data_IF_754909657686
#
_entry.id   IF_754909657686
#
_cell.length_a   1.000
_cell.length_b   1.000
_cell.length_c   1.000
_cell.angle_alpha   90.00
_cell.angle_beta   90.00
_cell.angle_gamma   90.00
#
_symmetry.space_group_name_H-M   'P 1'
#
loop_
_entity.id
_entity.type
_entity.pdbx_description
1 polymer ?
#
# COMPACT_ATOMS: atom_id res chain seq x y z
N UNK A 1 13.03 1.88 -26.33
CA UNK A 1 11.83 1.48 -27.38
C UNK A 1 10.91 2.34 -26.74
N UNK A 2 10.60 3.89 -27.33
CA UNK A 2 9.59 5.42 -27.15
C UNK A 2 8.09 3.88 -26.31
N UNK A 3 7.81 4.46 -25.55
CA UNK A 3 6.65 3.71 -24.85
C UNK A 3 5.57 3.84 -25.85
N UNK A 4 5.51 4.72 -26.89
CA UNK A 4 4.90 5.20 -27.94
C UNK A 4 4.74 3.39 -29.27
N UNK A 5 5.79 3.10 -28.94
CA UNK A 5 6.19 2.23 -29.86
C UNK A 5 5.60 1.04 -29.52
N UNK A 6 5.33 0.44 -27.77
CA UNK A 6 4.75 -0.46 -27.25
C UNK A 6 3.16 -0.43 -27.38
N UNK A 7 2.88 0.82 -26.87
CA UNK A 7 1.54 0.73 -26.84
C UNK A 7 0.77 0.40 -28.15
N UNK A 8 1.27 0.39 -29.37
CA UNK A 8 0.49 0.67 -30.54
C UNK A 8 0.46 -1.23 -30.83
N UNK A 9 0.87 -1.76 -29.83
CA UNK A 9 1.05 -3.01 -30.02
C UNK A 9 0.09 -3.93 -28.83
N UNK A 10 -0.04 -3.26 -27.33
CA UNK A 10 -0.82 -3.99 -25.83
C UNK A 10 -0.80 -2.81 -25.59
N UNK A 11 -2.06 -2.92 -24.98
CA UNK A 11 -2.74 -1.90 -24.16
C UNK A 11 -2.35 -2.44 -22.66
N UNK A 12 -2.50 -1.35 -22.17
CA UNK A 12 -2.25 -1.22 -20.62
C UNK A 12 -2.71 0.24 -19.40
N UNK A 13 -2.79 -0.01 -18.67
CA UNK A 13 -3.42 1.00 -17.81
C UNK A 13 -2.73 1.58 -16.38
N UNK A 14 -1.49 0.60 -16.37
CA UNK A 14 -0.37 1.33 -15.70
C UNK A 14 0.99 0.69 -15.63
N UNK A 15 2.10 0.92 -14.91
CA UNK A 15 3.88 0.01 -15.32
C UNK A 15 4.02 -0.09 -13.71
N UNK A 16 4.58 -1.71 -13.82
CA UNK A 16 5.02 -1.74 -12.59
C UNK A 16 6.92 -1.88 -12.39
N UNK A 17 7.54 -0.93 -12.12
CA UNK A 17 8.81 -0.84 -12.44
C UNK A 17 9.87 -1.54 -11.35
N UNK A 18 10.59 -2.45 -11.72
CA UNK A 18 11.22 -3.77 -11.20
C UNK A 18 12.88 -3.63 -11.29
N UNK A 19 13.75 -3.96 -10.32
CA UNK A 19 14.70 -4.25 -10.61
C UNK A 19 15.96 -2.90 -10.46
N UNK A 20 15.37 -1.76 -10.38
CA UNK A 20 15.43 -0.04 -9.70
C UNK A 20 16.46 0.27 -9.27
N UNK A 21 17.04 -0.61 -8.37
CA UNK A 21 17.73 -0.17 -7.29
C UNK A 21 19.29 0.72 -8.03
N UNK A 22 19.88 0.73 -9.29
CA UNK A 22 19.79 -0.22 -10.14
C UNK A 22 20.30 -1.92 -9.56
N UNK A 23 19.74 -3.11 -10.65
CA UNK A 23 20.48 -4.32 -10.02
C UNK A 23 21.39 -4.65 -11.14
N UNK A 24 22.27 -5.23 -10.29
CA UNK A 24 23.08 -6.03 -11.65
C UNK A 24 23.26 -7.60 -10.38
N UNK A 25 23.16 -8.80 -11.70
CA UNK A 25 23.25 -10.32 -11.47
C UNK A 25 24.96 -10.49 -11.18
N UNK A 26 26.29 -10.03 -11.95
CA UNK A 26 27.27 -10.43 -12.45
C UNK A 26 28.06 -8.75 -11.85
N UNK A 27 28.37 -8.88 -10.68
CA UNK A 27 29.17 -8.00 -10.59
C UNK A 27 30.58 -8.61 -9.51
N UNK A 28 32.02 -8.37 -9.73
CA UNK A 28 32.79 -8.29 -8.75
C UNK A 28 32.64 -10.53 -8.90
N UNK A 29 32.38 -11.56 -9.82
CA UNK A 29 32.86 -12.63 -9.63
C UNK A 29 31.08 -13.62 -9.12
N UNK A 30 30.82 -12.31 -8.28
CA UNK A 30 29.70 -12.68 -7.36
C UNK A 30 28.33 -12.98 -8.72
N UNK A 31 27.94 -13.95 -8.98
CA UNK A 31 27.20 -14.01 -10.05
C UNK A 31 25.73 -14.63 -8.92
N UNK A 32 25.12 -13.77 -8.85
CA UNK A 32 23.52 -13.72 -8.31
C UNK A 32 22.91 -15.11 -9.37
N UNK A 33 22.85 -15.86 -8.86
CA UNK A 33 22.11 -17.17 -9.79
C UNK A 33 20.91 -16.73 -9.69
N UNK A 34 20.09 -16.47 -11.58
CA UNK A 34 19.31 -16.56 -11.73
C UNK A 34 19.06 -17.23 -12.66
N UNK A 35 18.44 -17.79 -13.12
CA UNK A 35 17.67 -18.64 -14.82
C UNK A 35 18.11 -19.85 -15.33
N UNK A 36 17.75 -21.30 -14.69
CA UNK A 36 18.10 -22.30 -15.69
C UNK A 36 19.51 -22.75 -16.22
N UNK A 37 19.83 -23.71 -16.52
CA UNK A 37 20.65 -24.66 -17.50
C UNK A 37 21.25 -24.04 -18.76
N UNK A 38 21.67 -22.43 -18.65
CA UNK A 38 21.72 -21.74 -19.51
C UNK A 38 23.48 -22.07 -19.38
N UNK A 39 24.50 -21.96 -19.99
CA UNK A 39 25.66 -22.17 -20.22
C UNK A 39 26.41 -20.94 -20.28
N UNK A 40 26.84 -19.90 -18.78
CA UNK A 40 26.88 -18.34 -18.54
C UNK A 40 28.65 -18.33 -19.07
N UNK A 41 29.29 -19.30 -19.30
CA UNK A 41 30.55 -19.63 -19.76
C UNK A 41 30.99 -18.01 -20.21
N UNK A 42 30.13 -17.45 -21.29
CA UNK A 42 30.47 -15.94 -21.68
C UNK A 42 30.01 -14.42 -21.29
N UNK A 43 29.65 -15.01 -20.26
CA UNK A 43 29.17 -13.60 -19.58
C UNK A 43 30.08 -13.15 -18.13
N UNK A 44 30.67 -12.56 -19.00
CA UNK A 44 32.09 -11.54 -18.12
C UNK A 44 31.46 -10.17 -17.16
N UNK A 45 31.68 -10.65 -15.83
CA UNK A 45 30.85 -9.98 -15.09
C UNK A 45 31.76 -8.38 -14.88
N UNK A 46 30.94 -7.89 -13.95
CA UNK A 46 31.29 -6.30 -14.16
C UNK A 46 32.50 -6.45 -13.12
N UNK A 47 33.67 -5.55 -13.11
CA UNK A 47 34.71 -5.51 -12.71
C UNK A 47 35.03 -3.86 -12.30
N UNK A 48 34.66 -4.10 -10.50
CA UNK A 48 34.70 -2.17 -10.08
C UNK A 48 36.16 -1.94 -9.37
N UNK A 49 36.80 -1.16 -9.38
CA UNK A 49 38.38 -0.99 -8.95
C UNK A 49 38.07 -1.14 -7.28
N UNK A 50 39.12 -2.39 -6.65
CA UNK A 50 38.92 -2.57 -5.14
C UNK A 50 40.21 -2.31 -4.48
N UNK A 51 41.26 -2.02 -5.59
CA UNK A 51 43.41 -1.94 -5.06
C UNK A 51 43.07 -0.60 -5.29
N UNK A 52 43.96 -0.15 -4.18
CA UNK A 52 44.15 1.32 -3.52
C UNK A 52 45.45 1.61 -5.35
N UNK A 53 45.43 0.79 -5.82
CA UNK A 53 46.21 1.13 -7.27
C UNK A 53 44.85 1.31 -8.18
N UNK A 54 43.86 1.29 -8.12
CA UNK A 54 43.27 0.89 -8.83
C UNK A 54 42.38 2.45 -8.98
N UNK A 55 42.38 3.14 -10.49
CA UNK A 55 41.77 4.38 -10.48
C UNK A 55 40.22 4.24 -9.97
N UNK A 56 39.67 5.40 -9.30
CA UNK A 56 38.22 5.43 -8.41
C UNK A 56 37.99 3.90 -7.82
N UNK A 57 39.13 3.64 -7.02
CA UNK A 57 39.01 2.43 -5.87
C UNK A 57 37.97 3.36 -5.04
N UNK A 58 37.93 4.49 -4.31
CA UNK A 58 37.57 4.61 -2.98
C UNK A 58 36.20 5.21 -3.01
N UNK A 59 35.37 4.56 -3.79
CA UNK A 59 34.23 5.13 -4.81
C UNK A 59 33.24 4.16 -4.37
N UNK A 60 34.08 2.61 -4.54
CA UNK A 60 33.57 1.08 -4.03
C UNK A 60 34.22 0.80 -2.34
N UNK A 61 35.32 1.30 -2.40
CA UNK A 61 35.59 1.01 -1.06
C UNK A 61 36.07 2.23 -0.04
N UNK A 62 34.72 2.91 0.17
CA UNK A 62 34.82 4.30 1.05
C UNK A 62 35.27 4.17 2.36
N UNK A 63 36.34 5.37 2.51
CA UNK A 63 37.21 5.37 3.35
C UNK A 63 36.34 4.76 4.96
N UNK A 64 34.69 4.89 5.02
CA UNK A 64 34.30 4.48 5.99
C UNK A 64 32.68 3.82 5.56
N UNK A 65 33.30 2.59 5.55
CA UNK A 65 32.19 1.25 5.52
C UNK A 65 30.74 1.56 5.54
N UNK A 66 29.56 1.81 4.83
CA UNK A 66 28.47 1.34 5.78
C UNK A 66 28.27 0.42 5.71
N UNK A 67 27.06 -0.52 6.61
CA UNK A 67 26.90 -1.79 6.99
C UNK A 67 26.24 -2.32 5.38
N UNK A 68 25.99 -1.90 4.86
CA UNK A 68 25.91 -2.46 3.56
C UNK A 68 26.94 -2.92 2.56
N UNK A 69 28.15 -2.07 2.89
CA UNK A 69 29.71 -2.25 2.59
C UNK A 69 30.17 -2.98 3.39
N UNK A 70 29.76 -4.09 4.25
CA UNK A 70 30.45 -4.55 5.36
C UNK A 70 31.70 -5.28 5.40
N UNK A 71 32.06 -5.89 5.65
CA UNK A 71 33.88 -7.00 6.11
C UNK A 71 33.90 -7.30 4.81
N UNK A 72 33.14 -8.37 3.97
CA UNK A 72 32.89 -9.04 2.77
C UNK A 72 32.39 -8.35 1.32
N UNK A 73 31.62 -7.12 1.48
CA UNK A 73 30.65 -6.62 0.41
C UNK A 73 31.27 -5.12 0.01
N UNK A 74 31.20 -4.88 -1.49
CA UNK A 74 31.70 -3.76 -2.01
C UNK A 74 30.23 -2.86 -2.05
N UNK A 75 30.27 -1.60 -1.98
CA UNK A 75 29.23 -0.74 -2.80
C UNK A 75 28.30 -1.29 -3.96
N UNK A 76 29.50 -1.56 -4.92
CA UNK A 76 29.18 -2.20 -6.19
C UNK A 76 28.41 -3.45 -5.94
N UNK A 77 28.19 -4.09 -4.60
CA UNK A 77 27.95 -5.64 -4.44
C UNK A 77 26.54 -5.79 -5.20
N UNK A 78 25.74 -6.46 -6.01
CA UNK A 78 24.62 -6.52 -6.67
C UNK A 78 23.84 -5.69 -7.63
N UNK A 79 25.06 -4.68 -8.23
CA UNK A 79 24.84 -2.71 -8.74
C UNK A 79 25.75 -3.21 -9.41
N UNK A 80 25.81 -1.75 -9.83
CA UNK A 80 26.68 -0.68 -10.82
C UNK A 80 27.83 -0.36 -10.21
N UNK A 81 29.20 -0.24 -10.99
CA UNK A 81 30.42 -0.17 -10.41
C UNK A 81 29.97 1.83 -9.77
N UNK A 82 30.49 2.29 -8.50
CA UNK A 82 30.47 3.69 -7.82
C UNK A 82 30.92 4.50 -8.71
N UNK A 83 32.07 4.05 -9.69
CA UNK A 83 32.83 5.19 -10.88
C UNK A 83 31.34 5.72 -11.83
N UNK A 84 30.77 4.45 -12.34
CA UNK A 84 29.62 4.74 -13.03
C UNK A 84 29.20 6.33 -13.35
N UNK A 85 28.96 6.73 -14.57
CA UNK A 85 28.81 8.26 -14.83
C UNK A 85 27.19 8.38 -15.20
N UNK A 86 26.53 9.42 -14.75
CA UNK A 86 24.94 9.29 -14.70
C UNK A 86 24.81 10.73 -15.40
N UNK A 87 23.84 11.34 -16.15
CA UNK A 87 23.73 12.26 -16.61
C UNK A 87 24.64 13.38 -17.48
N UNK A 88 25.44 12.53 -18.75
CA UNK A 88 25.65 12.83 -19.43
C UNK A 88 27.32 13.03 -18.95
N UNK A 89 27.30 12.71 -18.20
CA UNK A 89 29.13 12.75 -17.34
C UNK A 89 29.03 13.16 -16.00
N UNK A 90 27.54 14.50 -15.60
CA UNK A 90 27.97 15.29 -14.37
C UNK A 90 27.47 14.52 -12.89
N UNK A 91 27.85 13.34 -12.94
CA UNK A 91 27.30 12.56 -11.47
C UNK A 91 27.70 11.51 -11.51
N UNK A 92 28.24 11.16 -10.23
CA UNK A 92 28.53 9.29 -10.30
C UNK A 92 27.52 8.78 -9.61
N UNK A 93 27.66 7.60 -10.08
CA UNK A 93 26.51 6.27 -9.25
C UNK A 93 26.71 6.41 -7.56
N UNK A 94 28.01 6.59 -7.47
CA UNK A 94 28.63 6.95 -6.22
C UNK A 94 27.38 7.79 -5.32
N UNK A 95 27.16 9.31 -5.52
CA UNK A 95 26.28 10.57 -5.37
C UNK A 95 24.93 9.99 -5.21
N UNK A 96 24.16 9.03 -6.69
CA UNK A 96 23.06 9.56 -7.09
C UNK A 96 22.52 7.93 -6.84
N UNK A 97 23.40 6.84 -6.73
CA UNK A 97 22.59 5.27 -6.53
C UNK A 97 21.08 5.18 -5.83
N UNK A 98 20.92 5.98 -5.10
CA UNK A 98 19.90 5.82 -4.22
C UNK A 98 18.51 7.23 -4.87
N UNK A 99 19.03 7.59 -5.55
CA UNK A 99 18.49 8.64 -6.37
C UNK A 99 17.63 7.76 -7.84
N UNK A 100 18.27 6.82 -8.08
CA UNK A 100 17.69 6.23 -9.50
C UNK A 100 16.32 5.86 -10.20
N UNK A 101 15.87 4.71 -8.80
CA UNK A 101 14.46 4.75 -8.45
C UNK A 101 13.44 5.69 -8.72
N UNK A 102 13.54 6.66 -7.82
CA UNK A 102 13.21 7.75 -8.16
C UNK A 102 13.06 8.70 -9.11
N UNK A 103 14.30 8.86 -9.83
CA UNK A 103 14.56 9.24 -11.28
C UNK A 103 13.72 8.19 -12.47
N UNK A 104 13.46 7.07 -12.04
CA UNK A 104 13.10 6.05 -13.49
C UNK A 104 11.48 6.62 -12.89
N UNK A 105 10.96 6.54 -11.67
CA UNK A 105 9.25 6.61 -11.58
C UNK A 105 8.77 8.08 -12.21
N UNK A 106 9.71 9.37 -11.89
CA UNK A 106 9.44 10.26 -12.41
C UNK A 106 9.18 10.37 -14.30
N UNK A 107 10.37 9.48 -14.86
CA UNK A 107 10.15 9.70 -16.33
C UNK A 107 9.05 8.78 -16.76
N UNK A 108 9.10 7.45 -15.82
CA UNK A 108 7.84 6.62 -16.68
C UNK A 108 6.26 7.08 -16.32
N UNK A 109 6.06 7.83 -14.85
CA UNK A 109 4.62 8.31 -14.90
C UNK A 109 4.38 9.14 -15.90
N UNK A 110 5.50 10.13 -16.20
CA UNK A 110 4.99 10.70 -17.48
C UNK A 110 5.06 9.74 -19.01
N UNK A 111 5.60 9.21 -19.02
CA UNK A 111 5.70 8.20 -20.05
C UNK A 111 4.30 7.58 -20.33
N UNK A 112 3.40 7.00 -18.78
CA UNK A 112 2.24 6.56 -18.66
C UNK A 112 1.02 7.47 -19.07
N UNK A 113 1.69 9.09 -18.73
CA UNK A 113 0.43 9.87 -18.98
C UNK A 113 0.74 10.16 -20.27
N UNK A 114 1.41 9.83 -21.05
CA UNK A 114 1.64 10.19 -22.37
C UNK A 114 1.35 9.31 -24.01
N UNK A 115 1.17 7.48 -22.66
CA UNK A 115 0.90 6.48 -23.98
C UNK A 115 -0.73 6.57 -23.98
N UNK A 116 -1.12 6.79 -22.32
CA UNK A 116 -2.60 6.18 -21.84
C UNK A 116 -3.44 7.41 -21.82
N UNK A 117 -2.58 8.34 -21.92
CA UNK A 117 -4.19 9.61 -21.89
C UNK A 117 -4.64 9.57 -20.51
N UNK A 118 -4.61 8.56 -19.63
CA UNK A 118 -5.60 8.35 -18.10
C UNK A 118 -3.99 8.73 -17.02
N UNK A 119 -4.63 9.16 -15.97
CA UNK A 119 -3.67 9.08 -14.56
C UNK A 119 -2.82 7.29 -14.26
N UNK A 120 -3.75 6.54 -15.00
CA UNK A 120 -3.20 5.15 -14.44
C UNK A 120 -3.00 4.73 -13.29
N UNK A 121 -1.97 3.71 -12.84
CA UNK A 121 -0.82 3.69 -11.46
C UNK A 121 0.28 2.91 -12.24
N UNK A 122 1.79 3.73 -11.02
CA UNK A 122 3.03 3.45 -11.10
C UNK A 122 3.07 2.65 -9.98
N UNK A 123 3.88 1.86 -9.73
CA UNK A 123 4.25 1.02 -8.53
C UNK A 123 5.72 0.67 -8.76
N UNK A 124 6.55 1.31 -7.79
CA UNK A 124 7.61 0.74 -8.00
C UNK A 124 8.86 -0.14 -6.91
N UNK A 125 9.49 -1.19 -7.74
CA UNK A 125 10.41 -1.78 -6.09
C UNK A 125 11.34 -0.84 -4.94
N UNK A 126 11.99 -0.19 -5.79
CA UNK A 126 13.05 0.70 -5.31
C UNK A 126 12.18 2.23 -4.97
N UNK A 127 12.68 3.06 -3.78
CA UNK A 127 12.13 4.02 -3.61
C UNK A 127 13.00 4.90 -2.96
N UNK A 128 13.06 6.53 -2.49
CA UNK A 128 13.67 7.29 -2.45
C UNK A 128 12.90 8.22 -1.29
N UNK A 129 13.09 9.43 -0.76
CA UNK A 129 12.26 10.50 -0.21
C UNK A 129 11.97 11.45 -1.35
N UNK A 130 10.44 11.59 -1.39
CA UNK A 130 9.08 12.03 -2.39
C UNK A 130 9.03 10.88 -3.54
N UNK A 131 9.42 9.64 -3.46
CA UNK A 131 8.84 8.85 -4.48
C UNK A 131 7.55 8.45 -4.47
N UNK A 132 6.75 8.91 -3.04
CA UNK A 132 5.42 8.64 -3.15
C UNK A 132 4.38 9.36 -4.12
N UNK A 133 5.02 10.86 -4.62
CA UNK A 133 4.82 11.90 -5.45
C UNK A 133 4.34 11.07 -6.18
N UNK A 134 5.01 10.28 -7.31
CA UNK A 134 4.86 9.43 -8.38
C UNK A 134 4.71 8.10 -8.56
N UNK A 135 4.81 7.64 -7.36
CA UNK A 135 4.55 5.74 -7.15
C UNK A 135 4.12 5.36 -6.35
N UNK A 136 3.53 4.39 -6.41
CA UNK A 136 2.99 3.42 -4.99
C UNK A 136 4.57 2.55 -4.63
N UNK A 137 4.25 2.14 -4.20
CA UNK A 137 5.35 0.93 -3.75
C UNK A 137 4.74 -0.36 -3.36
N UNK A 138 5.42 -1.93 -3.73
CA UNK A 138 5.66 -2.78 -3.33
C UNK A 138 6.69 -3.41 -2.62
N UNK A 139 5.52 -3.88 -1.22
CA UNK A 139 6.90 -4.54 -0.30
C UNK A 139 7.33 -5.48 -0.80
N UNK A 140 8.41 -5.55 -0.83
CA UNK A 140 9.58 -7.00 -1.65
C UNK A 140 10.56 -7.91 -0.53
N UNK A 141 10.52 -8.75 -1.09
CA UNK A 141 11.14 -9.75 -0.23
C UNK A 141 10.43 -10.67 0.65
N UNK A 142 8.98 -10.73 0.38
CA UNK A 142 8.41 -11.28 1.31
C UNK A 142 7.94 -12.66 1.04
N UNK A 143 8.71 -13.63 1.95
CA UNK A 143 8.65 -15.00 2.37
C UNK A 143 6.52 -15.66 2.62
N UNK A 144 6.79 -16.61 2.52
CA UNK A 144 5.39 -17.11 2.46
C UNK A 144 5.48 -17.66 4.62
N UNK A 145 5.77 -16.79 5.02
CA UNK A 145 5.76 -17.37 6.21
C UNK A 145 4.99 -15.92 7.03
N UNK A 146 4.60 -16.13 8.51
CA UNK A 146 3.48 -15.55 9.44
C UNK A 146 4.53 -14.60 10.09
N UNK A 147 5.76 -14.70 10.51
CA UNK A 147 6.85 -13.31 10.38
C UNK A 147 6.32 -12.64 9.24
N UNK A 148 6.69 -12.50 7.90
CA UNK A 148 6.48 -11.48 7.00
C UNK A 148 5.41 -11.03 6.88
N UNK A 149 4.16 -11.66 7.46
CA UNK A 149 2.82 -11.49 7.39
C UNK A 149 2.45 -10.44 8.71
N UNK A 150 3.28 -10.61 9.39
CA UNK A 150 3.58 -9.27 10.73
C UNK A 150 4.41 -8.60 10.21
N UNK A 151 5.47 -8.39 9.49
CA UNK A 151 6.39 -7.24 9.17
C UNK A 151 5.46 -6.37 8.28
N UNK A 152 4.99 -6.97 7.38
CA UNK A 152 3.64 -6.38 6.44
C UNK A 152 3.00 -5.24 7.15
N UNK A 153 2.53 -5.76 8.20
CA UNK A 153 1.54 -4.84 8.83
C UNK A 153 2.28 -3.62 9.04
N UNK A 154 3.48 -3.84 9.53
CA UNK A 154 4.66 -2.50 10.15
C UNK A 154 4.29 -2.02 9.29
N UNK A 155 5.46 -2.56 8.08
CA UNK A 155 5.84 -1.79 6.60
C UNK A 155 4.74 -1.05 6.27
N UNK A 156 3.54 -1.38 5.84
CA UNK A 156 2.60 -0.44 5.07
C UNK A 156 2.20 1.26 6.03
N UNK A 157 2.47 1.36 7.48
CA UNK A 157 2.66 1.79 7.94
C UNK A 157 3.70 2.95 7.56
N UNK A 158 4.98 2.60 7.82
CA UNK A 158 6.17 3.33 7.74
C UNK A 158 6.20 3.68 6.51
N UNK A 159 5.34 3.27 5.41
CA UNK A 159 5.73 3.75 4.16
C UNK A 159 4.79 5.12 3.91
N UNK A 160 3.63 4.91 4.87
CA UNK A 160 2.93 5.62 4.76
C UNK A 160 3.67 7.23 5.87
N UNK A 161 4.56 6.95 6.82
CA UNK A 161 5.01 8.00 7.31
C UNK A 161 5.87 8.31 6.07
N UNK A 162 7.42 7.36 5.18
CA UNK A 162 7.55 8.26 4.75
C UNK A 162 6.85 8.85 3.35
N UNK A 163 5.56 9.16 3.17
CA UNK A 163 4.70 10.09 2.18
C UNK A 163 4.26 9.19 1.33
N UNK A 164 4.14 7.42 1.46
CA UNK A 164 4.10 6.76 0.19
C UNK A 164 3.04 5.70 0.60
N UNK A 165 1.48 6.47 0.29
CA UNK A 165 0.16 6.09 1.11
C UNK A 165 -0.12 5.16 0.12
N UNK A 166 0.29 4.84 -1.34
CA UNK A 166 -0.40 3.35 -1.92
C UNK A 166 1.12 2.92 -2.00
N UNK A 167 0.49 1.67 -0.78
CA UNK A 167 1.66 0.48 -0.67
C UNK A 167 0.43 -0.70 -0.22
N UNK A 168 1.86 -1.67 -0.33
CA UNK A 168 0.89 -3.18 0.04
C UNK A 168 1.58 -4.05 -0.29
N UNK A 169 1.88 -5.47 0.12
CA UNK A 169 2.64 -6.55 -0.29
C UNK A 169 2.32 -7.50 -0.83
N UNK A 170 2.88 -8.83 -1.50
CA UNK A 170 2.74 -9.87 -1.89
C UNK A 170 1.77 -10.65 -1.25
N UNK A 171 0.42 -10.53 -1.15
CA UNK A 171 -0.25 -11.42 -0.60
C UNK A 171 -0.28 -13.06 -0.75
N UNK A 172 -0.32 -13.53 0.60
CA UNK A 172 0.54 -14.92 0.29
C UNK A 172 1.78 -14.83 0.87
N UNK A 173 3.13 -14.20 0.56
CA UNK A 173 3.91 -14.35 0.33
C UNK A 173 5.00 -14.67 -1.51
N UNK A 174 5.70 -14.54 -1.45
CA UNK A 174 6.30 -13.93 -2.74
C UNK A 174 7.31 -15.60 -3.15
N UNK A 175 8.22 -15.30 -1.90
CA UNK A 175 8.92 -16.94 -1.89
C UNK A 175 8.52 -18.06 -1.18
N UNK A 176 8.69 -19.16 -1.26
CA UNK A 176 8.20 -20.69 -0.62
C UNK A 176 7.10 -20.82 -0.99
N UNK A 177 6.91 -22.11 -1.00
CA UNK A 177 5.01 -22.38 -0.79
C UNK A 177 4.53 -22.01 0.30
N UNK A 178 3.33 -21.37 0.62
CA UNK A 178 2.62 -20.57 0.88
C UNK A 178 1.27 -22.00 1.72
N UNK A 179 0.68 -21.76 3.34
CA UNK A 179 0.20 -22.61 3.76
C UNK A 179 -1.54 -22.42 3.60
N UNK A 180 -2.59 -23.32 3.31
CA UNK A 180 -3.85 -22.73 3.29
C UNK A 180 -4.16 -21.25 4.40
N UNK A 181 -3.83 -21.93 5.77
CA UNK A 181 -4.01 -20.81 6.65
C UNK A 181 -3.57 -19.52 6.63
N UNK A 182 -1.85 -19.49 6.23
CA UNK A 182 -1.45 -18.43 6.27
C UNK A 182 -1.93 -16.94 4.93
N UNK A 183 -2.52 -18.15 3.76
CA UNK A 183 -2.46 -17.57 3.05
C UNK A 183 -4.15 -16.81 3.33
N UNK A 184 -4.71 -17.60 3.55
CA UNK A 184 -6.15 -17.49 3.95
C UNK A 184 -6.09 -15.57 5.05
N UNK A 185 -4.76 -16.01 5.95
CA UNK A 185 -5.14 -14.72 6.90
C UNK A 185 -4.45 -14.03 6.19
N UNK A 186 -4.15 -13.91 5.11
CA UNK A 186 -3.00 -12.63 4.50
C UNK A 186 -3.85 -12.12 3.43
N UNK A 187 -5.21 -12.55 2.70
CA UNK A 187 -5.84 -12.32 2.06
C UNK A 187 -6.86 -11.52 3.08
N UNK A 188 -7.21 -11.53 3.88
CA UNK A 188 -8.19 -10.97 5.12
C UNK A 188 -7.42 -9.59 5.71
N UNK A 189 -5.95 -9.57 5.92
CA UNK A 189 -5.05 -8.46 5.80
C UNK A 189 -5.24 -7.62 4.89
N UNK A 190 -4.86 -8.32 3.57
CA UNK A 190 -4.28 -7.47 2.56
C UNK A 190 -5.57 -6.72 1.67
N UNK A 191 -6.91 -6.85 1.60
CA UNK A 191 -7.86 -6.13 1.82
C UNK A 191 -7.67 -5.09 1.89
N UNK A 192 -6.90 -4.90 2.89
CA UNK A 192 -6.93 -3.57 4.10
C UNK A 192 -5.54 -2.82 3.30
N UNK A 193 -4.77 -2.92 2.59
CA UNK A 193 -3.66 -2.85 2.18
C UNK A 193 -3.97 -1.39 1.10
N UNK A 194 -3.18 -0.47 1.06
CA UNK A 194 -3.80 0.39 -0.03
C UNK A 194 -3.44 -0.30 -1.51
N UNK A 195 -2.49 -0.75 -2.16
CA UNK A 195 -2.39 -1.85 -3.09
C UNK A 195 -2.14 -2.96 -2.53
N UNK A 196 -3.45 -3.96 -3.21
CA UNK A 196 -3.60 -5.02 -3.09
C UNK A 196 -3.26 -6.04 -4.16
N UNK A 197 -2.61 -6.90 -3.97
CA UNK A 197 -1.62 -8.16 -5.19
C UNK A 197 -1.30 -8.93 -4.44
N UNK A 198 -2.16 -10.28 -5.39
CA UNK A 198 -1.31 -11.51 -4.53
C UNK A 198 -0.48 -11.95 -5.98
N UNK A 199 0.87 -12.31 -5.67
CA UNK A 199 1.97 -12.74 -6.34
C UNK A 199 2.57 -13.33 -6.47
N UNK A 200 3.20 -14.28 -7.30
CA UNK A 200 4.01 -15.61 -6.40
C UNK A 200 5.45 -15.41 -7.53
N UNK A 201 6.04 -15.98 -6.88
CA UNK A 201 7.53 -16.27 -7.29
C UNK A 201 7.43 -17.61 -8.09
N UNK A 202 8.16 -17.54 -9.17
CA UNK A 202 8.48 -18.71 -10.29
C UNK A 202 8.99 -19.86 -9.37
N UNK A 203 9.94 -19.97 -8.48
CA UNK A 203 10.55 -21.03 -7.60
C UNK A 203 9.39 -21.82 -6.75
N UNK A 204 8.36 -21.30 -6.27
CA UNK A 204 7.59 -22.09 -5.65
C UNK A 204 6.31 -22.97 -6.70
N UNK A 205 6.42 -24.15 -6.00
CA UNK A 205 5.55 -25.61 -6.72
C UNK A 205 4.12 -25.47 -6.84
N UNK A 206 3.91 -24.18 -5.52
CA UNK A 206 1.89 -24.58 -5.41
C UNK A 206 2.00 -23.31 -5.86
N UNK A 207 0.37 -23.11 -6.53
CA UNK A 207 0.01 -21.78 -7.31
C UNK A 207 -0.54 -21.11 -5.92
N UNK A 208 -0.92 -19.79 -5.78
CA UNK A 208 -1.52 -19.19 -4.74
C UNK A 208 -2.66 -18.05 -5.53
N UNK A 209 -3.63 -18.43 -6.14
CA UNK A 209 -4.52 -17.65 -6.48
C UNK A 209 -5.61 -17.85 -5.26
N UNK A 210 -5.96 -16.83 -5.57
CA UNK A 210 -7.58 -17.04 -4.18
C UNK A 210 -8.24 -18.24 -4.33
N UNK A 211 -8.72 -19.15 -5.76
CA UNK A 211 -9.38 -20.08 -5.96
C UNK A 211 -8.54 -21.79 -5.51
N UNK A 212 -7.36 -21.66 -5.24
CA UNK A 212 -6.32 -22.50 -4.91
C UNK A 212 -7.18 -23.15 -3.52
N UNK A 213 -7.60 -23.01 -2.44
CA UNK A 213 -8.54 -23.56 -1.63
C UNK A 213 -9.87 -22.55 -1.39
N UNK A 214 -11.29 -23.51 -1.06
CA UNK A 214 -12.35 -22.72 -1.10
C UNK A 214 -11.96 -22.44 -0.04
N UNK A 215 -11.79 -22.30 1.20
CA UNK A 215 -11.84 -21.37 2.63
C UNK A 215 -10.94 -19.96 2.08
N UNK A 216 -9.66 -19.96 0.83
CA UNK A 216 -9.18 -19.12 0.81
C UNK A 216 -10.23 -18.10 0.05
N UNK A 217 -10.93 -18.94 -0.84
CA UNK A 217 -11.80 -18.30 -1.75
C UNK A 217 -12.85 -17.15 -0.84
N UNK A 218 -13.41 -18.24 -0.12
CA UNK A 218 -14.23 -17.36 0.10
C UNK A 218 -14.09 -16.46 1.42
N UNK A 219 -12.75 -16.47 2.30
CA UNK A 219 -12.20 -15.82 3.17
C UNK A 219 -12.20 -14.15 2.11
N UNK A 220 -11.16 -14.65 1.02
CA UNK A 220 -11.07 -13.27 0.03
C UNK A 220 -12.66 -12.44 -0.67
N UNK A 221 -13.31 -13.51 -0.79
CA UNK A 221 -14.76 -12.82 -0.87
C UNK A 221 -14.94 -11.86 -0.09
N UNK A 222 -15.11 -12.47 0.92
CA UNK A 222 -15.62 -12.31 1.76
C UNK A 222 -14.83 -10.18 2.46
N UNK A 223 -13.68 -10.47 2.35
CA UNK A 223 -12.43 -9.09 3.13
C UNK A 223 -12.85 -8.27 1.41
N UNK A 224 -12.60 -8.41 0.18
CA UNK A 224 -13.09 -7.79 -1.28
C UNK A 224 -14.25 -7.28 -0.98
N UNK A 225 -15.51 -7.82 -0.64
CA UNK A 225 -16.68 -7.32 -0.08
C UNK A 225 -16.81 -6.02 0.66
N UNK A 226 -15.93 -6.16 1.91
CA UNK A 226 -15.74 -5.18 2.82
C UNK A 226 -14.79 -4.12 2.31
N UNK A 227 -13.74 -4.53 1.54
CA UNK A 227 -12.90 -3.49 0.47
C UNK A 227 -13.69 -2.52 -0.32
N UNK A 228 -14.66 -3.33 -1.17
CA UNK A 228 -15.10 -2.56 -1.96
C UNK A 228 -16.24 -1.91 -1.66
N UNK A 229 -16.98 -2.29 -0.55
CA UNK A 229 -17.82 -1.67 0.15
C UNK A 229 -17.39 0.07 0.48
N UNK A 230 -16.52 -0.22 0.87
CA UNK A 230 -15.39 1.11 1.71
C UNK A 230 -14.95 1.89 0.95
N UNK A 231 -14.63 1.78 -0.22
CA UNK A 231 -13.95 1.59 -1.57
C UNK A 231 -14.05 3.21 -1.67
N UNK A 232 -15.46 4.49 -1.66
CA UNK A 232 -15.50 5.29 -1.37
C UNK A 232 -14.56 6.35 -0.39
N UNK A 233 -14.74 5.65 0.70
CA UNK A 233 -14.09 6.19 1.81
C UNK A 233 -12.40 6.14 1.94
N UNK A 234 -12.20 4.87 1.33
CA UNK A 234 -10.34 4.41 1.11
C UNK A 234 -9.86 5.44 0.00
N UNK A 235 -10.60 5.71 -0.94
CA UNK A 235 -10.32 6.81 -2.17
C UNK A 235 -10.19 8.37 -1.42
N UNK A 236 -11.48 8.42 -0.90
CA UNK A 236 -10.94 10.00 -0.01
C UNK A 236 -9.84 10.17 0.64
N UNK A 237 -10.09 9.18 1.07
CA UNK A 237 -8.59 9.33 2.12
C UNK A 237 -7.20 9.68 1.52
N UNK A 238 -6.68 8.96 0.18
CA UNK A 238 -6.18 9.26 -0.79
C UNK A 238 -5.83 10.65 -1.44
N UNK A 239 -7.14 10.85 -1.58
CA UNK A 239 -7.48 12.48 -2.09
C UNK A 239 -6.76 13.27 -0.83
N UNK A 240 -7.15 12.86 0.45
CA UNK A 240 -6.85 13.84 1.75
C UNK A 240 -5.36 14.06 1.79
N UNK A 241 -5.04 12.69 1.62
CA UNK A 241 -3.31 12.51 1.70
C UNK A 241 -2.60 13.37 0.73
N UNK A 242 -2.92 13.66 -0.67
CA UNK A 242 -2.19 14.31 -1.99
C UNK A 242 -2.69 15.58 -2.01
N UNK A 243 -4.07 15.90 -1.49
CA UNK A 243 -3.76 17.51 -0.71
C UNK A 243 -2.92 18.06 0.40
N UNK A 244 -2.97 17.33 1.19
CA UNK A 244 -2.51 17.75 2.92
C UNK A 244 -1.39 17.12 3.49
N UNK A 245 -0.50 16.01 2.75
CA UNK A 245 0.44 14.97 3.63
C UNK A 245 -0.57 13.82 4.16
N UNK A 246 0.16 13.86 4.58
CA UNK A 246 -0.65 12.58 6.45
C UNK A 246 -0.66 11.11 5.75
N UNK A 247 -1.35 10.38 6.21
CA UNK A 247 -1.39 8.82 6.03
C UNK A 247 -2.68 8.60 6.12
N UNK A 248 -2.86 7.42 5.20
CA UNK A 248 -3.95 6.46 4.74
C UNK A 248 -4.26 5.20 5.55
N UNK A 249 -3.54 4.53 5.50
CA UNK A 249 -2.88 3.63 6.82
C UNK A 249 -2.31 4.03 8.16
N UNK A 250 -2.35 4.38 9.09
CA UNK A 250 -1.94 5.05 9.86
C UNK A 250 -1.49 4.37 11.39
N UNK A 251 -0.59 4.48 12.13
CA UNK A 251 -0.41 4.05 13.51
C UNK A 251 -1.44 4.45 14.57
N UNK A 252 -2.06 3.85 15.24
CA UNK A 252 -3.14 4.29 16.41
C UNK A 252 -2.38 5.65 17.06
N UNK A 253 -1.06 5.69 17.52
CA UNK A 253 -0.34 6.63 18.28
C UNK A 253 -0.57 8.24 17.56
N UNK A 254 -0.55 8.26 16.04
CA UNK A 254 -1.16 9.37 15.17
C UNK A 254 -2.25 10.07 15.94
N UNK A 255 -3.41 9.04 16.15
CA UNK A 255 -4.96 9.42 16.95
C UNK A 255 -5.00 9.65 18.44
N UNK A 256 -4.01 8.82 19.13
CA UNK A 256 -3.96 9.10 20.57
C UNK A 256 -2.18 8.83 20.87
N UNK A 257 -1.74 10.17 20.65
CA UNK A 257 -0.35 10.28 20.76
C UNK A 257 0.34 10.46 22.65
N UNK A 258 -0.68 10.65 23.55
CA UNK A 258 -0.83 10.44 25.05
C UNK A 258 -1.07 9.53 25.89
N UNK A 259 -1.54 8.38 25.08
CA UNK A 259 -1.73 7.19 25.65
C UNK A 259 -0.85 6.05 24.87
N UNK A 260 0.91 5.51 25.85
CA UNK A 260 1.83 4.58 25.78
C UNK A 260 1.34 3.61 25.43
N UNK A 261 0.14 2.55 25.48
CA UNK A 261 0.01 1.44 24.81
C UNK A 261 -0.24 1.99 23.37
N UNK A 262 -0.52 2.68 22.62
CA UNK A 262 -0.58 2.75 21.29
C UNK A 262 0.57 2.99 20.46
N UNK A 263 1.74 3.14 21.24
CA UNK A 263 3.11 3.03 20.66
C UNK A 263 3.70 1.59 20.88
N UNK A 264 3.04 0.88 21.33
CA UNK A 264 3.36 -0.86 20.92
C UNK A 264 2.21 -1.64 20.48
N UNK A 265 1.27 -0.97 19.68
CA UNK A 265 0.05 -1.78 19.09
C UNK A 265 0.59 -2.14 17.51
N UNK A 266 1.69 -2.46 17.37
CA UNK A 266 2.42 -2.57 15.85
C UNK A 266 1.51 -2.99 15.05
N UNK A 267 0.87 -4.22 15.31
CA UNK A 267 0.01 -5.34 14.73
C UNK A 267 -1.38 -4.63 14.61
N UNK A 268 -1.78 -3.57 14.76
CA UNK A 268 -3.14 -3.21 14.39
C UNK A 268 -3.01 -1.73 13.93
N UNK A 269 -3.82 -1.39 12.69
CA UNK A 269 -3.40 0.11 12.33
C UNK A 269 -5.09 0.22 12.24
N UNK A 270 -4.88 2.00 11.65
CA UNK A 270 -6.05 2.33 11.15
C UNK A 270 -6.43 2.89 9.59
N UNK A 271 -7.31 2.89 8.94
CA UNK A 271 -7.68 3.49 8.35
C UNK A 271 -7.89 4.51 8.14
N UNK A 272 -7.40 6.08 8.02
CA UNK A 272 -7.58 7.54 8.45
C UNK A 272 -8.06 7.35 9.92
N UNK A 273 -8.85 8.39 10.20
CA UNK A 273 -8.80 8.34 12.07
C UNK A 273 -10.18 7.25 12.37
N UNK A 274 -10.72 6.74 11.30
CA UNK A 274 -12.32 6.31 11.76
C UNK A 274 -12.42 4.68 12.28
N UNK A 275 -11.58 3.79 10.98
CA UNK A 275 -11.24 2.07 10.87
C UNK A 275 -10.46 2.06 11.73
N UNK A 276 -10.33 1.37 12.92
CA UNK A 276 -9.40 0.36 13.26
C UNK A 276 -9.55 -1.21 12.79
N UNK A 277 -8.52 -1.12 12.34
CA UNK A 277 -8.13 -2.57 11.70
C UNK A 277 -6.97 -3.67 12.55
N UNK A 278 -7.68 -4.76 13.07
CA UNK A 278 -6.99 -6.12 13.99
C UNK A 278 -6.93 -7.43 13.58
N UNK A 279 -5.54 -7.35 12.29
CA UNK A 279 -5.38 -8.73 11.89
C UNK A 279 -4.92 -9.72 12.71
N UNK A 280 -5.32 -11.05 12.46
CA UNK A 280 -4.81 -12.18 13.29
C UNK A 280 -3.57 -12.48 12.44
N UNK A 281 -2.67 -12.52 13.16
CA UNK A 281 -1.11 -12.90 12.97
C UNK A 281 -0.36 -13.84 13.02
N UNK A 282 -0.91 -14.76 13.93
CA UNK A 282 -0.03 -16.18 14.12
C UNK A 282 -1.16 -17.22 14.13
N UNK A 283 -0.22 -18.11 13.66
CA UNK A 283 -1.04 -19.12 12.98
C UNK A 283 -1.96 -19.69 14.39
N UNK A 284 -3.39 -20.78 13.59
CA UNK A 284 -4.05 -21.24 14.51
C UNK A 284 -4.85 -20.70 15.40
N UNK A 285 -4.72 -18.99 15.53
CA UNK A 285 -4.94 -17.99 15.82
C UNK A 285 -6.92 -17.85 15.91
N UNK A 286 -7.80 -18.18 16.58
CA UNK A 286 -9.14 -17.58 15.94
C UNK A 286 -10.10 -15.93 16.42
N UNK A 287 -9.18 -15.57 16.96
CA UNK A 287 -9.10 -14.10 17.79
C UNK A 287 -8.19 -13.63 17.79
N UNK A 288 -7.92 -12.23 18.08
CA UNK A 288 -7.18 -11.31 18.33
C UNK A 288 -6.98 -10.52 19.11
N UNK A 289 -6.30 -10.37 20.35
CA UNK A 289 -5.65 -9.46 21.33
C UNK A 289 -5.81 -8.19 20.82
N UNK A 290 -6.79 -7.07 20.39
CA UNK A 290 -6.44 -6.06 20.16
C UNK A 290 -6.75 -5.06 21.11
N UNK A 291 -5.54 -3.74 21.36
CA UNK A 291 -5.42 -2.58 22.00
C UNK A 291 -6.70 -1.46 21.44
N UNK A 292 -7.66 -1.34 21.88
CA UNK A 292 -8.86 -0.76 21.64
C UNK A 292 -8.58 0.59 22.78
N UNK A 293 -8.37 2.05 22.27
CA UNK A 293 -7.89 3.46 22.65
C UNK A 293 -9.23 3.71 23.34
N UNK A 294 -9.50 4.72 23.94
CA UNK A 294 -9.93 5.35 24.72
C UNK A 294 -10.74 6.09 24.41
N UNK A 295 -11.91 5.73 23.49
CA UNK A 295 -13.36 6.93 22.66
C UNK A 295 -14.54 5.39 22.28
N UNK A 296 -15.15 6.09 21.77
CA UNK A 296 -16.34 5.26 21.23
C UNK A 296 -16.25 4.17 20.30
N UNK A 297 -16.07 2.85 20.43
CA UNK A 297 -15.77 2.13 19.18
C UNK A 297 -16.77 1.03 18.96
N UNK A 298 -17.28 0.82 17.56
CA UNK A 298 -18.28 -0.15 17.63
C UNK A 298 -17.85 -1.14 16.53
N UNK A 299 -18.48 -2.42 16.67
CA UNK A 299 -18.04 -3.36 15.81
C UNK A 299 -18.36 -3.59 14.27
N UNK A 300 -17.75 -3.62 13.29
CA UNK A 300 -17.79 -3.43 11.72
C UNK A 300 -18.18 -5.16 11.27
N UNK A 301 -17.81 -5.74 12.05
CA UNK A 301 -17.95 -7.20 11.15
C UNK A 301 -19.35 -7.82 11.59
N UNK A 302 -19.92 -8.66 10.94
CA UNK A 302 -20.93 -9.09 10.78
C UNK A 302 -21.71 -9.75 11.98
N UNK A 303 -21.26 -10.42 12.69
CA UNK A 303 -21.51 -11.77 13.90
C UNK A 303 -22.30 -10.58 15.08
N UNK A 304 -21.14 -8.82 15.32
CA UNK A 304 -21.46 -8.31 16.74
C UNK A 304 -21.53 -6.79 15.66
N UNK A 305 -22.46 -6.76 14.53
CA UNK A 305 -22.64 -5.63 13.92
C UNK A 305 -23.04 -4.32 14.59
N UNK A 306 -22.00 -2.92 15.05
CA UNK A 306 -23.01 -2.40 15.43
C UNK A 306 -22.96 -2.19 16.84
N UNK A 307 -22.32 -3.28 17.61
CA UNK A 307 -22.35 -3.58 19.11
C UNK A 307 -20.76 -2.70 19.66
N UNK A 308 -20.82 -2.17 20.67
CA UNK A 308 -19.94 -1.13 21.33
C UNK A 308 -18.90 -2.31 21.98
N UNK A 309 -17.84 -1.48 21.44
CA UNK A 309 -16.68 -2.23 22.22
C UNK A 309 -15.85 -1.14 23.19
N UNK A 310 -15.30 -2.22 24.59
CA UNK A 310 -15.16 -1.53 25.63
C UNK A 310 -13.14 -1.42 25.23
N UNK A 311 -13.12 0.24 25.81
CA UNK A 311 -11.67 0.20 25.71
C UNK A 311 -10.41 -0.49 26.36
N UNK A 312 -9.46 -0.81 26.04
CA UNK A 312 -8.20 -1.28 26.53
C UNK A 312 -8.14 -2.91 25.92
N UNK A 313 -7.78 -3.84 25.99
CA UNK A 313 -7.35 -4.94 25.60
C UNK A 313 -8.42 -5.79 25.25
N UNK A 314 -9.21 -6.18 24.11
CA UNK A 314 -9.95 -6.74 23.82
C UNK A 314 -9.93 -7.37 23.22
N UNK A 315 -10.63 -9.24 23.30
CA UNK A 315 -10.74 -10.05 22.71
C UNK A 315 -11.69 -10.20 21.38
N UNK A 316 -10.83 -10.37 20.03
CA UNK A 316 -12.27 -10.28 19.22
C UNK A 316 -11.80 -11.01 18.35
N UNK A 317 -13.13 -11.95 18.20
CA UNK A 317 -13.27 -13.29 17.27
C UNK A 317 -12.91 -12.81 15.73
N UNK A 318 -11.91 -13.64 15.42
CA UNK A 318 -11.71 -13.62 13.93
C UNK A 318 -11.68 -15.10 13.31
N UNK A 319 -13.18 -15.84 12.94
CA UNK A 319 -13.40 -16.81 12.18
C UNK A 319 -12.86 -16.75 11.06
N UNK A 320 -12.35 -18.17 9.94
CA UNK A 320 -12.31 -17.89 8.34
C UNK A 320 -13.40 -17.10 7.88
N UNK A 321 -14.83 -18.12 8.51
CA UNK A 321 -15.53 -17.02 7.53
C UNK A 321 -15.82 -15.77 7.34
N UNK A 322 -15.19 -14.71 8.43
CA UNK A 322 -15.30 -13.11 7.70
C UNK A 322 -13.97 -12.74 7.56
N UNK A 323 -14.16 -11.28 7.55
CA UNK A 323 -12.79 -10.95 7.32
C UNK A 323 -12.33 -10.41 8.96
N UNK A 324 -11.21 -9.55 8.35
CA UNK A 324 -10.16 -9.66 9.42
C UNK A 324 -11.19 -8.33 10.64
N UNK A 325 -10.85 -9.01 12.14
CA UNK A 325 -11.89 -7.46 13.21
C UNK A 325 -11.81 -6.12 12.48
N UNK A 326 -12.77 -5.13 12.80
CA UNK A 326 -13.26 -3.74 11.91
C UNK A 326 -13.33 -3.10 12.79
N UNK A 327 -12.96 -2.33 13.67
CA UNK A 327 -13.62 -1.44 14.87
C UNK A 327 -13.88 -0.23 14.01
N UNK A 328 -14.85 0.59 14.13
CA UNK A 328 -15.41 2.20 13.39
C UNK A 328 -15.58 3.18 15.08
N UNK A 329 -14.65 4.13 14.65
CA UNK A 329 -14.69 5.34 16.22
C UNK A 329 -15.97 5.91 15.67
N UNK A 330 -16.66 6.21 17.00
CA UNK A 330 -17.52 7.63 17.24
C UNK A 330 -17.22 8.58 16.77
N UNK A 331 -18.38 9.30 16.33
CA UNK A 331 -17.87 10.45 15.72
C UNK A 331 -17.62 10.40 14.36
N UNK A 332 -17.99 9.82 13.53
CA UNK A 332 -17.33 9.33 12.10
C UNK A 332 -19.16 9.29 11.21
N UNK A 333 -18.93 9.70 9.68
CA UNK A 333 -19.41 9.76 8.81
C UNK A 333 -18.52 8.86 7.56
N UNK A 334 -19.12 7.63 7.31
CA UNK A 334 -18.31 6.97 6.35
C UNK A 334 -19.48 6.82 4.67
N UNK A 335 -18.91 7.29 3.98
CA UNK A 335 -19.47 6.89 2.47
C UNK A 335 -19.28 5.46 2.07
N UNK A 336 -20.24 4.75 1.33
CA UNK A 336 -20.08 3.00 1.25
C UNK A 336 -20.59 3.39 -0.03
N UNK A 337 -20.49 2.18 -0.82
CA UNK A 337 -20.96 1.90 -1.59
C UNK A 337 -21.65 0.28 -2.12
N UNK A 338 -22.53 0.04 -2.55
CA UNK A 338 -22.41 -1.52 -2.20
C UNK A 338 -21.65 -1.92 -3.27
N UNK A 339 -21.04 -3.49 -2.89
CA UNK A 339 -19.61 -3.97 -3.53
C UNK A 339 -20.12 -4.71 -5.03
N UNK A 340 -19.44 -4.60 -5.87
CA UNK A 340 -19.55 -5.12 -7.09
C UNK A 340 -18.65 -6.12 -6.98
N UNK A 341 -18.47 -7.05 -8.77
CA UNK A 341 -17.08 -7.59 -8.93
C UNK A 341 -16.42 -6.40 -10.09
N UNK A 342 -16.40 -5.55 -9.96
CA UNK A 342 -15.37 -4.54 -10.68
C UNK A 342 -15.80 -3.36 -9.55
N UNK A 343 -14.47 -2.17 -9.76
CA UNK A 343 -14.63 -0.76 -9.55
C UNK A 343 -15.92 -0.10 -10.20
N UNK A 344 -15.79 -0.44 -11.75
CA UNK A 344 -16.97 0.64 -12.55
C UNK A 344 -18.10 -0.37 -12.40
N UNK A 345 -18.26 -1.35 -11.94
CA UNK A 345 -19.66 -2.13 -11.71
C UNK A 345 -20.40 -0.91 -9.98
N UNK A 346 -19.20 -1.58 -8.89
CA UNK A 346 -19.13 -1.08 -7.94
C UNK A 346 -19.95 0.54 -7.88
N UNK A 347 -19.10 1.34 -8.80
CA UNK A 347 -19.36 2.73 -9.11
C UNK A 347 -20.32 3.49 -9.12
N UNK A 348 -21.19 2.60 -9.95
CA UNK A 348 -23.00 3.06 -10.77
C UNK A 348 -23.77 3.06 -9.18
N UNK A 349 -23.41 2.38 -8.20
CA UNK A 349 -24.54 1.96 -7.02
C UNK A 349 -24.91 3.22 -6.18
N UNK A 350 -25.86 4.21 -5.87
CA UNK A 350 -25.87 4.57 -4.73
C UNK A 350 -24.81 4.74 -3.79
N UNK A 351 -24.95 5.41 -3.37
CA UNK A 351 -23.88 6.11 -1.98
C UNK A 351 -24.75 6.03 -0.35
N UNK A 352 -24.40 5.12 0.50
CA UNK A 352 -24.73 4.92 1.91
C UNK A 352 -24.07 5.97 2.39
N UNK A 353 -24.62 6.58 3.56
CA UNK A 353 -23.61 7.07 4.74
C UNK A 353 -23.94 6.03 6.28
N UNK A 354 -22.88 5.58 6.56
CA UNK A 354 -22.41 4.78 7.73
C UNK A 354 -22.22 6.45 8.91
N UNK A 355 -23.25 6.43 9.60
CA UNK A 355 -23.37 7.96 10.57
C UNK A 355 -22.90 6.91 11.76
N UNK A 356 -22.11 6.78 12.62
CA UNK A 356 -21.67 6.90 14.21
C UNK A 356 -21.45 7.97 14.75
N UNK A 357 -22.77 8.26 15.46
CA UNK A 357 -22.42 9.27 16.49
C UNK A 357 -21.42 9.07 17.66
N UNK A 358 -20.97 10.11 18.13
CA UNK A 358 -19.98 9.90 19.02
C UNK A 358 -20.83 10.12 21.03
N UNK A 359 -20.74 9.12 21.54
CA UNK A 359 -21.66 9.43 22.97
C UNK A 359 -21.70 10.82 23.63
N UNK A 360 -20.58 11.52 23.44
CA UNK A 360 -20.19 12.38 24.08
C UNK A 360 -20.74 13.84 23.71
N UNK A 361 -21.24 13.84 22.71
CA UNK A 361 -21.87 15.24 21.99
C UNK A 361 -22.82 14.78 21.04
N UNK A 362 -23.14 13.62 20.55
CA UNK A 362 -24.26 13.07 19.65
C UNK A 362 -24.00 13.74 18.51
N UNK A 363 -22.54 13.54 17.95
CA UNK A 363 -22.08 14.51 16.51
C UNK A 363 -21.12 13.17 16.05
N UNK A 364 -21.38 13.72 14.53
CA UNK A 364 -20.46 12.70 13.95
C UNK A 364 -19.96 13.59 12.57
N UNK A 365 -18.91 13.14 11.53
CA UNK A 365 -18.45 13.84 10.47
C UNK A 365 -17.56 13.13 9.86
N UNK A 366 -18.02 13.63 8.88
CA UNK A 366 -17.07 12.84 7.52
C UNK A 366 -16.93 13.43 6.09
N UNK A 367 -16.24 13.00 5.25
CA UNK A 367 -16.36 13.50 4.12
C UNK A 367 -15.98 12.98 3.01
N UNK A 368 -16.72 12.61 1.55
CA UNK A 368 -16.35 12.25 0.29
C UNK A 368 -15.61 13.37 -0.90
N UNK A 369 -15.21 12.47 -1.64
CA UNK A 369 -14.07 12.83 -2.74
C UNK A 369 -14.58 12.08 -3.78
N UNK A 370 -15.38 12.51 -5.04
CA UNK A 370 -15.61 11.93 -6.12
C UNK A 370 -14.74 12.55 -7.35
N UNK A 371 -14.50 12.05 -8.41
CA UNK A 371 -14.21 12.17 -9.24
C UNK A 371 -14.20 11.19 -10.64
N UNK A 372 -14.07 11.16 -11.57
CA UNK A 372 -14.42 10.40 -13.06
C UNK A 372 -13.42 8.78 -12.55
N UNK A 373 -12.59 8.86 -11.73
CA UNK A 373 -11.51 8.04 -11.16
C UNK A 373 -10.52 7.71 -11.99
N UNK A 374 -10.02 8.33 -13.54
CA UNK A 374 -9.12 8.48 -14.67
C UNK A 374 -8.11 9.11 -15.03
N UNK A 375 -8.75 10.35 -14.78
CA UNK A 375 -8.51 11.43 -15.66
C UNK A 375 -7.20 12.16 -14.97
N UNK A 376 -5.93 12.73 -15.42
CA UNK A 376 -4.98 12.94 -15.02
C UNK A 376 -5.20 14.00 -13.94
N UNK A 377 -4.42 14.35 -12.89
CA UNK A 377 -4.45 15.65 -11.97
C UNK A 377 -3.00 16.73 -11.84
N UNK A 378 -2.99 17.71 -13.06
CA UNK A 378 -1.87 18.40 -12.71
C UNK A 378 -2.03 19.53 -11.84
N UNK A 379 -3.41 19.75 -11.42
CA UNK A 379 -3.75 20.72 -10.01
C UNK A 379 -5.05 20.33 -9.96
N UNK A 380 -6.05 20.22 -8.72
CA UNK A 380 -6.95 20.00 -8.40
C UNK A 380 -7.67 21.50 -8.75
N UNK A 381 -7.24 22.67 -8.55
CA UNK A 381 -7.96 23.86 -9.20
C UNK A 381 -9.03 23.39 -10.26
N UNK A 382 -7.87 22.98 -11.70
CA UNK A 382 -8.78 22.74 -13.10
C UNK A 382 -8.95 21.03 -12.98
N UNK A 383 -9.00 20.25 -11.96
CA UNK A 383 -9.52 18.96 -12.31
C UNK A 383 -11.07 18.78 -12.02
N UNK A 384 -12.08 18.68 -12.67
CA UNK A 384 -13.53 17.97 -12.26
C UNK A 384 -13.47 17.10 -10.78
N UNK A 385 -14.04 17.51 -10.02
CA UNK A 385 -14.13 16.25 -8.42
C UNK A 385 -15.55 17.46 -8.00
N UNK A 386 -16.20 16.57 -7.55
CA UNK A 386 -17.06 17.01 -5.86
C UNK A 386 -16.45 16.34 -5.29
N UNK A 387 -16.79 17.33 -4.20
CA UNK A 387 -16.42 17.20 -2.79
C UNK A 387 -17.60 17.64 -1.71
N UNK A 388 -18.25 16.79 -0.93
CA UNK A 388 -18.84 16.46 0.45
C UNK A 388 -18.62 16.59 1.54
N UNK A 389 -18.90 17.92 2.32
CA UNK A 389 -18.62 17.20 3.84
C UNK A 389 -20.05 16.77 4.35
N UNK A 390 -19.83 16.09 5.44
CA UNK A 390 -20.80 15.35 6.40
C UNK A 390 -21.03 15.91 7.55
N UNK A 391 -22.25 16.66 8.21
CA UNK A 391 -22.29 16.85 9.52
C UNK A 391 -23.14 16.24 10.23
N UNK A 392 -23.25 15.58 11.21
CA UNK A 392 -24.77 14.86 11.76
C UNK A 392 -24.38 15.18 13.13
N UNK A 393 -25.45 15.77 13.65
CA UNK A 393 -26.20 15.98 15.01
C UNK A 393 -27.44 15.24 15.87
N UNK A 394 -27.45 14.73 17.03
CA UNK A 394 -28.63 14.59 17.44
C UNK A 394 -28.45 14.79 19.22
N UNK A 395 -29.79 15.29 19.24
CA UNK A 395 -30.06 15.58 20.97
C UNK A 395 -31.35 14.98 20.82
N UNK A 396 -31.93 15.04 22.38
CA UNK A 396 -33.06 14.42 22.94
C UNK A 396 -34.39 14.35 22.30
N UNK A 397 -34.45 15.49 21.33
CA UNK A 397 -36.03 15.83 20.50
C UNK A 397 -35.33 15.68 18.40
N UNK A 398 -34.20 15.90 18.03
CA UNK A 398 -33.81 15.11 17.17
C UNK A 398 -32.77 15.32 16.75
N UNK A 399 -32.41 14.94 14.91
CA UNK A 399 -31.78 14.71 14.66
C UNK A 399 -31.31 15.34 13.24
N UNK A 400 -29.98 15.90 13.11
CA UNK A 400 -30.03 16.57 11.82
C UNK A 400 -28.78 15.89 11.04
N UNK A 401 -28.48 16.02 9.74
CA UNK A 401 -27.84 15.62 8.78
C UNK A 401 -27.69 16.64 8.10
N UNK A 402 -26.34 17.16 7.87
CA UNK A 402 -26.05 18.22 6.84
C UNK A 402 -25.15 17.83 5.71
N UNK A 403 -25.19 18.07 4.38
CA UNK A 403 -24.73 17.27 3.89
C UNK A 403 -24.61 18.72 2.86
N UNK A 404 -23.02 19.08 2.55
CA UNK A 404 -22.79 20.00 2.21
C UNK A 404 -21.79 20.05 1.12
N UNK A 405 -22.08 20.22 -0.02
CA UNK A 405 -20.79 20.47 -1.46
C UNK A 405 -20.57 21.21 -1.11
N UNK A 406 -18.80 20.75 -1.02
CA UNK A 406 -18.09 22.15 -1.21
C UNK A 406 -17.54 22.28 -2.14
N UNK A 407 -17.30 21.49 -3.23
CA UNK A 407 -17.01 21.70 -4.60
C UNK A 407 -18.02 21.10 -5.62
N UNK A 408 -18.20 21.26 -6.75
CA UNK A 408 -19.28 20.74 -7.77
C UNK A 408 -18.75 20.95 -9.03
N UNK A 409 -18.78 19.51 -9.64
CA UNK A 409 -18.29 19.27 -11.47
C UNK A 409 -19.48 19.62 -11.98
N UNK A 410 -18.71 20.50 -13.33
CA UNK A 410 -20.18 20.39 -14.24
C UNK A 410 -20.21 19.79 -14.94
N UNK A 411 -19.02 18.32 -14.97
CA UNK A 411 -19.46 17.42 -16.45
C UNK A 411 -19.78 16.08 -15.89
N UNK A 412 -19.02 15.78 -14.52
CA UNK A 412 -19.41 14.48 -13.53
C UNK A 412 -21.17 13.75 -13.11
N UNK A 413 -21.14 12.80 -14.14
CA UNK A 413 -22.11 12.41 -13.02
C UNK A 413 -22.07 11.72 -11.68
N UNK A 414 -22.79 11.60 -10.78
CA UNK A 414 -23.17 10.96 -9.52
C UNK A 414 -23.99 9.66 -9.66
N UNK A 415 -23.80 8.84 -8.93
CA UNK A 415 -24.79 7.71 -8.89
C UNK A 415 -25.94 8.21 -8.12
N UNK A 416 -27.30 7.70 -9.21
CA UNK A 416 -28.06 8.19 -8.17
C UNK A 416 -29.00 7.37 -7.28
#
# INVERSE_FOLDING_TARGET
>A
MSSKGFTNRCSFDGIWIDLDEPVSFATHGEVLVIFGSHNYDELKPIECAKSTTDNGWEWDVPPYPTGGAGSKTYLASGTLCMLAKLGGGAQRLYDAKNLYALSEAKVTLQALYEATKKRGYLVSRFTFVSSGRYAGHLLFNTNSTWEDLRRTVVEVQRFNMFGIPYVGSDICGYEEDTTEELCLRWQQLGAFHSFMRNFNGYQSSLYQYPSQWSTVRDATINANRFRYRYMPYLYSLHFKVSLYGGTVIRPLFFEYPKDPNTYRADYQFLWGRSMLVAPVVYEGEKSVDAYVPEDDWYSLYDYNYGQRINSGHQNLLAPWTFHTPVLIRGGSIIPRQHPEKTTDNTRKNPFELLIVPGERNGSANGFLYWDDGESIIDSFDNHPYYSWIFLFSVNEKEATLIIEKQRKAESLAVPK
#
